data_IF_208087896836
#
_entry.id   IF_208087896836
#
_cell.length_a   1.000
_cell.length_b   1.000
_cell.length_c   1.000
_cell.angle_alpha   90.00
_cell.angle_beta   90.00
_cell.angle_gamma   90.00
#
_symmetry.space_group_name_H-M   'P 1'
#
loop_
_entity.id
_entity.type
_entity.pdbx_description
1 polymer ?
#
# COMPACT_ATOMS: atom_id res chain seq x y z
N UNK A 1 -6.13 3.20 3.58
CA UNK A 1 -7.41 2.95 3.78
C UNK A 1 -7.91 2.23 4.66
N UNK A 2 -7.25 0.74 4.93
CA UNK A 2 -7.49 -0.15 6.24
C UNK A 2 -7.14 0.29 7.30
N UNK A 3 -6.15 0.88 7.28
CA UNK A 3 -5.45 1.37 8.86
C UNK A 3 -6.58 2.64 9.53
N UNK A 4 -6.97 3.46 8.61
CA UNK A 4 -8.21 4.97 9.13
C UNK A 4 -9.12 3.97 9.56
N UNK A 5 -9.88 2.66 9.19
CA UNK A 5 -10.88 2.09 9.37
C UNK A 5 -10.78 1.38 10.70
N UNK A 6 -9.65 0.72 10.96
CA UNK A 6 -9.28 0.18 11.97
C UNK A 6 -9.33 0.76 13.58
N UNK A 7 -8.36 1.85 13.12
CA UNK A 7 -8.04 3.08 13.84
C UNK A 7 -9.67 4.28 14.29
N UNK A 8 -11.14 4.15 13.43
CA UNK A 8 -12.18 4.26 13.76
C UNK A 8 -12.83 3.43 14.75
N UNK A 9 -12.59 2.00 14.39
CA UNK A 9 -13.06 1.03 14.94
C UNK A 9 -12.31 0.55 16.60
N UNK A 10 -11.45 1.31 16.66
CA UNK A 10 -10.56 0.68 17.38
C UNK A 10 -10.26 -0.54 17.80
N UNK A 11 -9.86 -1.16 16.81
CA UNK A 11 -9.38 -2.30 16.55
C UNK A 11 -8.44 -2.69 17.00
N UNK A 12 -8.21 -3.75 17.71
CA UNK A 12 -6.70 -4.21 18.54
C UNK A 12 -5.91 -4.83 17.58
N UNK A 13 -4.64 -4.70 17.63
CA UNK A 13 -4.01 -5.17 16.83
C UNK A 13 -3.77 -6.84 16.54
N UNK A 14 -4.21 -7.26 17.40
CA UNK A 14 -4.08 -8.96 17.45
C UNK A 14 -5.60 -9.58 16.25
N UNK A 15 -6.48 -8.35 16.09
CA UNK A 15 -7.28 -8.65 15.09
C UNK A 15 -7.42 -8.23 13.57
N UNK A 16 -6.18 -6.94 13.67
CA UNK A 16 -6.49 -6.13 12.49
C UNK A 16 -6.17 -7.04 10.83
N UNK A 17 -4.83 -8.27 11.30
CA UNK A 17 -4.72 -9.21 10.31
C UNK A 17 -5.48 -10.10 10.04
N UNK A 18 -6.73 -10.66 10.96
CA UNK A 18 -7.79 -11.69 10.86
C UNK A 18 -8.73 -10.88 10.19
N UNK A 19 -8.98 -9.74 10.49
CA UNK A 19 -10.04 -9.03 10.00
C UNK A 19 -9.41 -8.72 8.08
N UNK A 20 -8.62 -8.36 7.89
CA UNK A 20 -7.92 -7.82 6.93
C UNK A 20 -7.68 -9.40 5.58
N UNK A 21 -7.56 -10.53 6.27
CA UNK A 21 -7.19 -11.53 5.53
C UNK A 21 -8.80 -12.03 4.99
N UNK A 22 -9.79 -11.49 5.92
CA UNK A 22 -11.36 -11.89 5.87
C UNK A 22 -11.87 -11.14 4.77
N UNK A 23 -11.02 -9.74 4.43
CA UNK A 23 -11.66 -8.61 3.14
C UNK A 23 -10.82 -8.79 2.44
N UNK A 24 -9.94 -9.55 1.99
CA UNK A 24 -8.72 -10.25 0.85
C UNK A 24 -10.23 -11.13 0.07
N UNK A 25 -10.72 -11.33 -0.69
CA UNK A 25 -11.66 -11.92 -1.51
C UNK A 25 -10.87 -12.58 -2.54
N UNK A 26 -11.22 -13.92 -3.05
CA UNK A 26 -10.91 -14.58 -4.11
C UNK A 26 -9.09 -15.03 -4.53
N UNK A 27 -8.22 -13.76 -4.84
CA UNK A 27 -7.34 -14.01 -5.63
C UNK A 27 -5.98 -13.82 -4.53
N UNK A 28 -6.02 -12.96 -3.88
CA UNK A 28 -5.51 -12.78 -2.18
C UNK A 28 -5.06 -13.99 -1.42
N UNK A 29 -6.45 -14.40 -1.19
CA UNK A 29 -7.25 -15.70 -0.60
C UNK A 29 -5.94 -16.86 -0.75
N UNK A 30 -5.62 -17.29 -2.21
CA UNK A 30 -5.01 -18.35 -2.30
C UNK A 30 -3.55 -17.73 -2.54
N UNK A 31 -3.12 -16.94 -2.14
CA UNK A 31 -1.87 -16.48 -2.22
C UNK A 31 -1.53 -16.79 -0.09
N UNK A 32 -2.03 -15.95 0.38
CA UNK A 32 -2.30 -15.88 1.80
C UNK A 32 -2.64 -17.57 2.20
N UNK A 33 -2.68 -18.50 1.37
CA UNK A 33 -3.02 -19.78 2.31
C UNK A 33 -1.81 -20.28 1.77
N UNK A 34 -1.13 -20.16 0.66
CA UNK A 34 0.58 -20.91 0.09
C UNK A 34 1.43 -19.98 1.29
N UNK A 35 1.24 -18.65 1.63
CA UNK A 35 1.77 -18.08 2.80
C UNK A 35 1.89 -19.01 3.99
N UNK A 36 1.06 -19.10 4.12
CA UNK A 36 0.61 -19.72 5.17
C UNK A 36 0.79 -21.24 5.82
N UNK A 37 0.78 -21.87 4.74
CA UNK A 37 1.09 -23.00 4.24
C UNK A 37 2.65 -23.15 4.76
N UNK A 38 3.11 -22.23 4.33
CA UNK A 38 5.07 -22.41 4.02
C UNK A 38 5.15 -21.69 5.47
N UNK A 39 4.68 -21.34 6.31
CA UNK A 39 5.36 -20.55 7.93
C UNK A 39 4.20 -22.02 8.95
N UNK A 40 5.35 -22.59 9.04
CA UNK A 40 4.87 -23.79 10.31
C UNK A 40 4.04 -23.34 11.70
N UNK A 41 4.19 -21.86 11.52
CA UNK A 41 3.72 -21.28 12.89
C UNK A 41 2.31 -20.24 12.74
N UNK A 42 1.29 -21.25 12.72
CA UNK A 42 -0.15 -20.61 12.13
C UNK A 42 -0.03 -19.49 13.70
N UNK A 43 0.08 -19.15 14.63
CA UNK A 43 -0.44 -18.68 15.57
C UNK A 43 0.12 -17.31 16.27
N UNK A 44 1.01 -16.56 15.36
CA UNK A 44 0.61 -15.03 15.11
C UNK A 44 1.16 -14.49 13.91
N UNK A 45 0.27 -14.00 13.06
CA UNK A 45 -0.67 -13.37 12.22
C UNK A 45 -0.17 -12.33 12.74
N UNK A 46 1.16 -11.43 12.87
CA UNK A 46 1.22 -9.86 13.03
C UNK A 46 0.72 -9.15 11.64
N UNK A 47 0.19 -7.78 12.27
CA UNK A 47 -0.21 -6.97 11.31
C UNK A 47 0.42 -6.44 10.24
N UNK A 48 2.14 -6.31 10.77
CA UNK A 48 3.34 -5.92 9.67
C UNK A 48 3.38 -6.94 8.49
N UNK A 49 3.23 -8.45 8.96
CA UNK A 49 3.36 -9.33 8.00
C UNK A 49 2.23 -9.28 7.08
N UNK A 50 1.06 -8.85 7.41
CA UNK A 50 -0.11 -8.58 6.62
C UNK A 50 0.19 -7.85 5.30
N UNK A 51 0.69 -6.63 5.96
CA UNK A 51 0.74 -5.38 5.63
C UNK A 51 1.77 -5.60 4.48
N UNK A 52 2.98 -5.60 4.83
CA UNK A 52 4.02 -6.00 3.91
C UNK A 52 3.87 -7.37 2.29
N UNK A 53 2.96 -8.31 3.04
CA UNK A 53 2.47 -9.32 1.44
C UNK A 53 1.22 -7.94 0.58
N UNK A 54 0.32 -7.32 1.73
CA UNK A 54 -0.44 -6.71 0.83
C UNK A 54 0.46 -5.72 -0.33
N UNK A 55 1.31 -5.44 0.62
CA UNK A 55 2.14 -3.78 -0.06
C UNK A 55 2.59 -4.68 -1.73
N UNK A 56 3.57 -6.00 -1.35
CA UNK A 56 3.90 -6.54 -2.21
C UNK A 56 3.17 -6.55 -3.26
N UNK A 57 1.84 -7.19 -2.98
CA UNK A 57 0.64 -7.42 -3.95
C UNK A 57 0.15 -6.42 -5.00
N UNK A 58 -0.20 -5.25 -4.24
CA UNK A 58 -0.69 -4.03 -5.19
C UNK A 58 0.24 -3.13 -5.17
N UNK A 59 1.13 -3.34 -4.96
CA UNK A 59 2.39 -1.78 -4.83
C UNK A 59 3.59 -2.39 -5.29
N UNK A 60 3.93 -3.64 -5.96
CA UNK A 60 5.24 -4.18 -6.39
C UNK A 60 6.09 -2.26 -6.75
N UNK A 61 7.40 -2.97 -6.60
CA UNK A 61 8.36 -1.98 -6.96
C UNK A 61 8.41 -1.60 -8.13
N UNK A 62 8.20 -2.17 -8.99
CA UNK A 62 8.01 -1.63 -10.32
C UNK A 62 6.39 -0.65 -10.83
N UNK A 63 5.63 -1.18 -9.60
CA UNK A 63 4.38 -0.28 -10.06
C UNK A 63 4.61 1.24 -9.40
N UNK A 64 5.64 1.31 -7.93
CA UNK A 64 6.20 2.69 -7.85
C UNK A 64 7.18 3.39 -8.97
N UNK A 65 8.22 2.59 -9.26
CA UNK A 65 8.71 3.24 -10.59
C UNK A 65 7.97 3.22 -11.84
N UNK A 66 7.24 3.31 -11.82
CA UNK A 66 6.51 3.92 -13.53
C UNK A 66 5.75 4.62 -13.19
N UNK A 67 5.12 4.91 -11.52
CA UNK A 67 4.05 5.78 -10.80
C UNK A 67 5.45 7.08 -10.58
N UNK A 68 6.71 6.85 -10.43
CA UNK A 68 7.45 7.91 -10.50
C UNK A 68 8.49 8.64 -11.55
N UNK A 69 8.37 7.91 -12.77
CA UNK A 69 8.19 7.92 -14.20
C UNK A 69 7.23 9.17 -14.82
N UNK A 70 6.34 8.56 -14.42
CA UNK A 70 4.65 9.14 -14.28
C UNK A 70 5.35 11.12 -13.76
N UNK A 71 5.78 10.93 -12.75
CA UNK A 71 5.69 12.28 -11.36
C UNK A 71 6.95 12.81 -12.35
N UNK A 72 8.20 12.69 -12.77
CA UNK A 72 8.88 13.23 -13.03
C UNK A 72 8.87 14.03 -14.99
N UNK A 73 8.41 12.83 -15.40
CA UNK A 73 7.54 13.55 -16.71
C UNK A 73 6.18 14.35 -16.65
N UNK A 74 5.53 14.47 -15.41
CA UNK A 74 4.26 15.42 -15.25
C UNK A 74 4.37 16.86 -15.73
N UNK A 75 3.75 17.25 -16.96
CA UNK A 75 3.90 18.32 -17.71
C UNK A 75 2.13 18.59 -17.59
N UNK A 76 2.07 20.18 -17.44
CA UNK A 76 0.99 20.33 -17.39
C UNK A 76 0.28 20.81 -18.53
N UNK A 77 1.01 20.76 -19.58
CA UNK A 77 0.63 20.16 -20.70
C UNK A 77 -0.81 21.44 -21.32
N UNK A 78 -1.97 20.59 -21.45
CA UNK A 78 -3.00 20.67 -21.72
C UNK A 78 -4.65 20.68 -20.72
N UNK A 79 -4.01 20.40 -19.33
CA UNK A 79 -4.48 19.97 -18.58
C UNK A 79 -4.95 21.69 -17.97
N UNK A 80 -6.20 21.88 -17.22
CA UNK A 80 -6.31 22.35 -16.53
C UNK A 80 -6.07 22.26 -15.08
N UNK A 81 -5.87 23.40 -14.39
CA UNK A 81 -4.53 24.04 -13.30
C UNK A 81 -4.95 22.88 -12.00
N UNK A 82 -6.48 22.72 -12.04
CA UNK A 82 -6.99 21.98 -10.86
C UNK A 82 -6.34 20.37 -11.37
N UNK A 83 -6.71 19.98 -12.39
CA UNK A 83 -6.37 18.55 -12.87
C UNK A 83 -4.91 18.39 -12.47
N UNK A 84 -4.36 19.25 -13.18
CA UNK A 84 -2.59 19.13 -12.68
C UNK A 84 -2.50 19.08 -11.63
N UNK A 85 -2.63 19.91 -10.51
CA UNK A 85 -2.67 20.12 -9.24
C UNK A 85 -2.88 18.46 -8.64
N UNK A 86 -4.46 17.47 -8.80
CA UNK A 86 -4.51 16.67 -8.11
C UNK A 86 -3.80 15.62 -8.38
N UNK A 87 -3.15 15.54 -10.11
CA UNK A 87 -2.58 14.68 -10.46
C UNK A 87 -1.55 14.92 -9.91
N UNK A 88 -0.71 15.76 -10.00
CA UNK A 88 0.59 16.07 -8.91
C UNK A 88 0.40 15.92 -7.69
N UNK A 89 -0.76 16.03 -6.87
CA UNK A 89 -0.23 15.93 -5.62
C UNK A 89 -0.92 14.40 -5.31
N UNK A 90 -1.30 13.75 -6.04
CA UNK A 90 -1.20 11.83 -6.23
C UNK A 90 0.15 11.48 -6.45
N UNK A 91 0.55 11.89 -7.14
CA UNK A 91 2.07 11.05 -8.02
C UNK A 91 3.09 11.43 -6.98
N UNK A 92 2.98 12.87 -6.07
CA UNK A 92 4.01 13.41 -5.25
C UNK A 92 4.64 12.58 -4.41
N UNK A 93 3.59 11.24 -4.00
CA UNK A 93 3.54 10.32 -3.04
C UNK A 93 4.40 9.83 -3.32
N UNK A 94 5.06 9.44 -4.59
CA UNK A 94 6.18 8.10 -4.83
C UNK A 94 7.44 9.06 -5.53
N UNK A 95 7.66 10.24 -4.92
CA UNK A 95 8.64 11.16 -5.34
C UNK A 95 10.09 10.59 -4.38
N UNK A 96 9.57 10.59 -3.07
CA UNK A 96 10.72 10.18 -2.52
C UNK A 96 11.51 8.57 -1.87
N UNK A 97 11.16 8.21 -3.33
CA UNK A 97 11.90 7.08 -3.84
C UNK A 97 13.53 6.84 -4.30
N UNK A 98 13.20 8.32 -4.22
CA UNK A 98 14.95 8.47 -4.76
C UNK A 98 16.02 8.83 -3.80
N UNK A 99 15.88 8.57 -2.63
CA UNK A 99 16.75 8.59 -1.46
C UNK A 99 16.56 7.72 -0.79
N UNK A 100 16.08 6.83 -0.32
CA UNK A 100 15.93 5.24 0.47
C UNK A 100 15.64 4.15 0.02
N UNK A 101 16.59 3.00 -0.39
CA UNK A 101 16.16 1.52 0.11
C UNK A 101 14.50 0.96 0.42
N UNK A 102 14.23 0.46 -0.94
CA UNK A 102 12.87 -0.67 -0.75
C UNK A 102 12.02 -0.55 0.24
N UNK A 103 11.68 0.86 1.47
CA UNK A 103 11.20 0.87 2.56
C UNK A 103 10.31 2.04 2.59
N UNK A 104 10.25 3.35 1.74
CA UNK A 104 10.05 4.69 1.73
C UNK A 104 8.83 4.73 0.19
N UNK A 105 8.58 3.42 -0.24
CA UNK A 105 6.69 3.54 -1.20
C UNK A 105 5.92 3.81 -0.17
N UNK A 106 5.92 4.77 1.01
CA UNK A 106 4.68 4.90 1.97
C UNK A 106 4.43 6.11 1.03
N UNK A 107 3.09 6.16 0.57
CA UNK A 107 2.38 6.73 0.54
C UNK A 107 2.15 7.75 1.84
N UNK A 108 2.54 9.00 2.28
CA UNK A 108 1.71 9.51 3.31
C UNK A 108 0.59 9.89 3.77
N UNK A 109 -0.41 8.73 3.56
CA UNK A 109 -1.86 8.33 4.33
C UNK A 109 -2.09 9.99 5.17
N UNK A 110 -1.29 9.91 6.06
CA UNK A 110 -1.53 11.29 6.81
C UNK A 110 -1.15 12.96 6.70
N UNK A 111 -1.30 13.09 5.18
CA UNK A 111 -1.47 14.73 5.22
C UNK A 111 -2.89 15.28 4.76
N UNK A 112 -3.75 14.30 4.75
CA UNK A 112 -5.13 14.85 4.60
C UNK A 112 -5.79 14.30 5.74
#
# INVERSE_FOLDING_TARGET
MLEKCFDVMNCPEERKARLATFLLQKEAEGRWKSILARRSDACTLDWQTFRGIFEDKYYPSTYCEAKRDEFLGLKQGSLLVDEYEMKYTELSRYANVIVASESDCKPDIFLV
#
